data_IF_222557358371
#
_entry.id   IF_222557358371
#
_cell.length_a   1.000
_cell.length_b   1.000
_cell.length_c   1.000
_cell.angle_alpha   90.00
_cell.angle_beta   90.00
_cell.angle_gamma   90.00
#
_symmetry.space_group_name_H-M   'P 1'
#
loop_
_entity.id
_entity.type
_entity.pdbx_description
1 polymer ?
#
# COMPACT_ATOMS: atom_id res chain seq x y z
N UNK A 1 12.35 -16.16 -0.09
CA UNK A 1 10.73 -16.51 0.00
C UNK A 1 10.38 -16.73 -1.63
N UNK A 2 10.01 -18.06 -2.10
CA UNK A 2 9.08 -18.59 -3.20
C UNK A 2 7.54 -17.69 -3.51
N UNK A 3 7.44 -17.18 -4.41
CA UNK A 3 7.05 -16.23 -4.79
C UNK A 3 5.19 -16.90 -4.11
N UNK A 4 4.57 -17.79 -3.90
CA UNK A 4 3.03 -18.49 -3.83
C UNK A 4 2.88 -17.80 -2.57
N UNK A 5 3.51 -17.77 -1.61
CA UNK A 5 3.39 -17.04 -0.18
C UNK A 5 2.97 -15.65 -0.43
N UNK A 6 2.89 -14.67 -1.25
CA UNK A 6 2.42 -13.14 -1.62
C UNK A 6 1.49 -13.26 -1.92
N UNK A 7 0.55 -14.06 -2.21
CA UNK A 7 -1.00 -14.61 -2.98
C UNK A 7 -1.15 -13.68 -4.26
N UNK A 8 0.15 -13.87 -5.10
CA UNK A 8 0.59 -13.07 -6.46
C UNK A 8 1.00 -12.06 -6.45
N UNK A 9 1.43 -11.35 -5.42
CA UNK A 9 1.76 -10.17 -4.99
C UNK A 9 3.64 -10.41 -5.57
N UNK A 10 4.05 -9.42 -6.50
CA UNK A 10 5.29 -8.97 -7.11
C UNK A 10 5.85 -8.36 -6.12
N UNK A 11 7.18 -7.97 -6.54
CA UNK A 11 8.04 -6.81 -6.03
C UNK A 11 7.61 -5.59 -6.23
N UNK A 12 7.63 -4.89 -5.35
CA UNK A 12 6.83 -3.30 -5.33
C UNK A 12 5.55 -3.20 -5.39
N UNK A 13 4.90 -4.73 -5.05
CA UNK A 13 3.16 -4.39 -5.26
C UNK A 13 3.26 -3.79 -3.87
N UNK A 14 1.87 -3.42 -3.61
CA UNK A 14 1.09 -2.96 -2.16
C UNK A 14 0.63 -4.29 -1.69
N UNK A 15 0.38 -4.68 -0.45
CA UNK A 15 -0.30 -5.95 0.01
C UNK A 15 -0.42 -5.11 1.49
N UNK A 16 -2.37 -6.05 1.58
CA UNK A 16 -2.63 -5.74 2.93
C UNK A 16 -2.31 -7.21 3.35
N UNK A 17 -1.93 -7.32 5.03
CA UNK A 17 -1.86 -7.51 5.81
C UNK A 17 -2.20 -7.54 6.82
N UNK A 18 -3.26 -8.64 7.36
CA UNK A 18 -3.85 -8.82 8.38
C UNK A 18 -4.21 -10.01 9.18
N UNK A 19 -4.18 -9.77 10.45
CA UNK A 19 -4.37 -10.64 11.51
C UNK A 19 -5.97 -11.41 11.78
N UNK A 20 -6.10 -12.56 12.10
CA UNK A 20 -7.32 -13.22 12.29
C UNK A 20 -8.03 -12.45 13.48
N UNK A 21 -7.84 -11.29 14.27
CA UNK A 21 -8.72 -10.15 15.12
C UNK A 21 -8.75 -8.78 14.68
N UNK A 22 -8.92 -8.61 13.19
CA UNK A 22 -9.80 -8.36 12.17
C UNK A 22 -8.26 -6.98 12.47
N UNK A 23 -7.18 -7.10 12.63
CA UNK A 23 -6.22 -5.96 12.87
C UNK A 23 -5.83 -6.09 11.41
N UNK A 24 -4.77 -4.88 10.42
CA UNK A 24 -4.81 -4.77 9.35
C UNK A 24 -3.58 -3.94 8.62
N UNK A 25 -2.54 -3.97 8.02
CA UNK A 25 -1.43 -3.06 7.50
C UNK A 25 -1.12 -2.48 6.17
N UNK A 26 -1.23 -2.05 5.52
CA UNK A 26 -0.92 -1.94 3.97
C UNK A 26 0.76 -1.70 4.13
N UNK A 27 1.24 -2.66 2.80
CA UNK A 27 2.95 -2.62 3.22
C UNK A 27 3.04 -2.77 1.51
N UNK A 28 4.22 -2.60 1.18
CA UNK A 28 4.81 -2.51 0.01
C UNK A 28 5.83 -3.68 0.14
N UNK A 29 5.70 -4.61 -1.05
CA UNK A 29 6.41 -5.85 -1.10
C UNK A 29 7.96 -5.68 -1.60
N UNK A 30 8.99 -5.77 -0.53
CA UNK A 30 10.90 -5.39 -0.88
C UNK A 30 10.75 -7.21 -1.26
N UNK A 31 10.66 -7.86 -0.35
CA UNK A 31 11.38 -8.67 -0.63
C UNK A 31 12.77 -9.58 0.30
N UNK A 32 12.78 -9.94 0.94
CA UNK A 32 14.36 -10.68 1.46
C UNK A 32 14.70 -12.05 1.09
N UNK A 33 15.85 -12.20 1.53
CA UNK A 33 16.83 -13.51 1.55
C UNK A 33 16.46 -15.08 2.78
N UNK A 34 15.90 -14.01 4.16
CA UNK A 34 15.55 -15.27 4.94
C UNK A 34 14.56 -16.41 4.30
N UNK A 35 14.30 -17.58 5.22
CA UNK A 35 13.39 -18.63 5.41
C UNK A 35 11.76 -18.57 4.36
N UNK A 36 11.24 -18.88 4.50
CA UNK A 36 10.06 -18.49 3.71
C UNK A 36 8.82 -18.05 4.78
N UNK A 37 9.35 -18.50 5.96
CA UNK A 37 7.92 -18.41 6.87
C UNK A 37 8.37 -17.04 7.62
N UNK A 38 9.63 -16.46 7.15
CA UNK A 38 9.94 -15.16 7.79
C UNK A 38 8.98 -14.05 7.19
N UNK A 39 8.56 -13.48 7.75
CA UNK A 39 8.04 -11.88 7.48
C UNK A 39 8.51 -11.07 8.14
N UNK A 40 9.59 -9.96 7.52
CA UNK A 40 10.03 -9.08 7.86
C UNK A 40 9.40 -7.64 7.88
N UNK A 41 9.22 -6.99 8.74
CA UNK A 41 8.10 -5.79 9.22
C UNK A 41 8.69 -4.34 9.87
N UNK A 42 8.96 -4.01 8.80
CA UNK A 42 8.80 -2.38 10.05
C UNK A 42 8.70 -2.21 11.35
N UNK A 43 9.17 -1.83 11.98
CA UNK A 43 8.78 -1.42 13.64
C UNK A 43 7.37 -1.01 13.94
N UNK A 44 7.02 0.35 12.75
CA UNK A 44 5.42 0.47 12.51
C UNK A 44 4.43 0.03 12.33
N UNK A 45 4.73 -1.05 11.38
CA UNK A 45 3.96 -2.77 11.05
C UNK A 45 3.78 -2.59 12.20
N UNK A 46 4.94 -3.43 12.49
CA UNK A 46 4.45 -4.58 13.86
C UNK A 46 3.89 -4.03 15.08
N UNK A 47 4.14 -3.17 15.41
CA UNK A 47 3.22 -2.10 16.49
C UNK A 47 1.85 -1.83 16.15
N UNK A 48 1.57 -1.76 14.60
CA UNK A 48 -0.05 -1.71 14.17
C UNK A 48 -0.80 -2.71 14.00
N UNK A 49 -0.03 -4.19 13.75
CA UNK A 49 -0.68 -5.90 13.87
C UNK A 49 -0.16 -6.13 15.25
N UNK A 50 0.08 -5.55 15.92
CA UNK A 50 0.23 -5.96 17.59
C UNK A 50 0.93 -7.25 17.55
N UNK A 51 2.41 -6.92 16.81
CA UNK A 51 3.20 -8.40 17.11
C UNK A 51 4.40 -8.10 17.39
N UNK A 52 4.95 -9.23 18.19
CA UNK A 52 6.44 -8.80 18.61
C UNK A 52 7.51 -9.36 17.47
N UNK A 53 8.46 -9.19 18.04
CA UNK A 53 9.68 -9.70 17.26
C UNK A 53 9.89 -11.04 17.67
N UNK A 54 10.25 -12.09 16.37
CA UNK A 54 10.14 -13.78 16.05
C UNK A 54 8.41 -14.79 17.17
N UNK A 55 7.75 -13.72 17.23
CA UNK A 55 6.45 -14.09 17.45
C UNK A 55 5.69 -14.87 16.13
N UNK A 56 5.08 -16.50 16.58
CA UNK A 56 4.83 -17.25 15.31
C UNK A 56 3.08 -16.62 15.44
N UNK A 57 2.72 -15.62 14.40
CA UNK A 57 1.44 -15.92 14.18
C UNK A 57 1.14 -15.90 12.58
N UNK A 58 -0.57 -16.30 12.58
CA UNK A 58 -0.75 -16.77 11.58
C UNK A 58 -1.24 -15.19 11.01
N UNK A 59 -0.81 -15.07 9.80
CA UNK A 59 -1.40 -13.16 9.08
C UNK A 59 -1.86 -14.16 7.18
N UNK A 60 -2.73 -13.23 7.21
CA UNK A 60 -3.05 -13.36 5.66
C UNK A 60 -2.94 -12.34 4.90
N UNK A 61 -2.21 -12.53 3.46
CA UNK A 61 -1.48 -11.62 2.27
C UNK A 61 -2.59 -11.35 1.25
N UNK A 62 -2.84 -10.17 1.21
CA UNK A 62 -3.65 -10.12 -0.20
C UNK A 62 -3.16 -8.35 -1.01
N UNK A 63 -2.83 -9.11 -2.23
CA UNK A 63 -2.25 -8.18 -3.22
C UNK A 63 -3.51 -6.92 -3.27
N UNK A 64 -2.96 -5.50 -3.14
CA UNK A 64 -4.36 -4.76 -3.35
C UNK A 64 -4.21 -4.17 -5.10
N UNK A 65 -6.02 -3.82 -5.00
CA UNK A 65 -6.27 -3.71 -6.74
C UNK A 65 -5.10 -1.87 -6.71
N UNK A 66 -5.91 -1.54 -7.64
CA UNK A 66 -5.31 -0.01 -8.05
C UNK A 66 -5.74 1.16 -7.04
N UNK A 67 -7.26 1.34 -6.78
CA UNK A 67 -7.57 2.09 -5.39
C UNK A 67 -7.00 1.66 -4.16
N UNK A 68 -7.01 0.72 -3.92
CA UNK A 68 -6.01 0.37 -2.60
C UNK A 68 -4.94 0.67 -2.40
N UNK A 69 -3.57 0.62 -3.63
CA UNK A 69 -2.53 0.88 -3.69
C UNK A 69 -2.39 2.33 -3.80
N UNK A 70 -3.52 2.99 -4.56
CA UNK A 70 -3.40 4.68 -4.73
C UNK A 70 -3.45 5.31 -3.06
N UNK A 71 -4.78 4.77 -2.32
CA UNK A 71 -5.17 5.16 -0.76
C UNK A 71 -3.64 4.84 0.11
N UNK A 72 -2.68 3.67 -0.13
CA UNK A 72 -1.73 3.48 0.42
C UNK A 72 -0.33 4.49 0.01
N UNK A 73 -0.16 4.85 -1.37
CA UNK A 73 0.78 5.81 -1.56
C UNK A 73 0.70 7.31 -1.34
N UNK A 74 -1.05 7.72 -1.09
CA UNK A 74 -1.21 9.34 -0.10
C UNK A 74 -1.53 9.08 1.23
N UNK A 75 -1.14 7.89 1.87
CA UNK A 75 -1.53 8.03 3.42
C UNK A 75 -0.08 7.05 3.97
N UNK A 76 0.99 6.89 3.56
CA UNK A 76 1.97 6.09 3.61
C UNK A 76 2.58 6.79 4.73
N UNK A 77 3.12 6.86 5.67
CA UNK A 77 4.03 7.06 6.91
C UNK A 77 5.26 7.97 5.87
N UNK A 78 5.99 7.10 4.63
CA UNK A 78 7.19 7.70 4.14
C UNK A 78 6.84 9.07 3.72
N UNK A 79 7.55 9.86 3.95
CA UNK A 79 7.18 11.61 2.95
C UNK A 79 7.33 12.26 1.99
N UNK A 80 8.53 11.26 1.30
CA UNK A 80 9.05 11.44 0.33
C UNK A 80 7.99 10.55 -0.99
N UNK A 81 7.55 9.43 -0.59
CA UNK A 81 6.74 8.89 -1.07
C UNK A 81 5.45 9.49 -0.72
N UNK A 82 4.91 9.99 -0.11
CA UNK A 82 3.50 10.79 0.17
C UNK A 82 3.05 11.89 -0.21
N UNK A 83 4.58 12.62 -0.33
CA UNK A 83 4.49 14.21 -0.86
C UNK A 83 4.76 14.01 -2.59
N UNK A 84 5.25 13.10 -3.04
CA UNK A 84 5.24 12.96 -4.66
C UNK A 84 3.81 12.39 -4.98
N UNK A 85 3.19 11.44 -4.22
CA UNK A 85 1.61 11.11 -4.49
C UNK A 85 1.18 12.23 -4.40
N UNK A 86 0.50 12.71 -3.35
CA UNK A 86 -0.03 13.76 -2.69
C UNK A 86 -0.30 14.83 -4.16
N UNK A 87 1.03 15.37 -4.48
CA UNK A 87 1.05 16.50 -5.73
C UNK A 87 0.53 15.52 -7.01
N UNK A 88 0.91 14.69 -6.84
CA UNK A 88 0.05 13.60 -8.06
C UNK A 88 -1.34 14.00 -8.39
N UNK A 89 -2.11 13.77 -7.26
CA UNK A 89 -3.05 13.86 -7.03
C UNK A 89 -4.17 15.03 -7.20
N UNK A 90 -3.25 16.26 -6.60
CA UNK A 90 -3.51 17.28 -7.26
C UNK A 90 -3.54 18.01 -8.42
N UNK A 91 -2.59 17.31 -8.58
CA UNK A 91 -2.06 17.69 -10.44
C UNK A 91 -3.48 17.15 -11.43
N UNK A 92 -3.62 16.21 -10.57
CA UNK A 92 -4.76 15.14 -11.91
C UNK A 92 -6.26 15.99 -11.16
N UNK A 93 -6.45 16.46 -10.16
CA UNK A 93 -7.64 17.08 -9.98
C UNK A 93 -7.40 19.01 -10.52
N UNK A 94 -6.98 19.08 -10.50
CA UNK A 94 -6.56 20.65 -11.58
C UNK A 94 -7.04 20.31 -12.69
N UNK A 95 -6.13 19.57 -13.41
CA UNK A 95 -6.40 19.20 -14.94
C UNK A 95 -7.99 18.98 -15.25
N UNK A 96 -8.54 18.25 -14.13
CA UNK A 96 -9.83 17.46 -14.53
C UNK A 96 -10.97 19.08 -14.10
N UNK A 97 -10.66 19.96 -13.17
CA UNK A 97 -11.06 21.13 -13.17
C UNK A 97 -11.48 21.78 -14.21
N UNK A 98 -9.96 22.15 -14.53
CA UNK A 98 -9.88 22.86 -16.15
C UNK A 98 -10.11 22.65 -17.17
N UNK A 99 -10.60 21.29 -17.19
CA UNK A 99 -11.00 20.20 -18.74
C UNK A 99 -12.56 20.33 -18.54
N UNK A 100 -13.01 20.53 -17.21
CA UNK A 100 -14.41 20.34 -16.79
C UNK A 100 -14.96 21.84 -17.84
N UNK A 101 -14.51 22.88 -17.31
CA UNK A 101 -14.67 24.16 -17.19
C UNK A 101 -14.37 24.67 -18.40
N UNK A 102 -13.52 24.25 -19.42
CA UNK A 102 -13.49 24.10 -20.65
C UNK A 102 -14.58 23.50 -21.72
N UNK A 103 -14.65 22.63 -20.91
CA UNK A 103 -16.36 21.94 -21.75
C UNK A 103 -17.42 22.54 -21.67
N UNK A 104 -17.42 22.78 -20.26
CA UNK A 104 -18.70 23.99 -20.09
C UNK A 104 -18.74 25.18 -21.11
N UNK A 105 -17.24 25.90 -21.09
CA UNK A 105 -17.45 26.85 -21.73
C UNK A 105 -17.62 26.52 -23.99
N UNK A 106 -17.05 25.66 -23.98
CA UNK A 106 -17.91 24.78 -25.47
C UNK A 106 -19.14 24.90 -25.89
N UNK A 107 -20.12 24.38 -24.68
CA UNK A 107 -21.14 23.72 -24.67
C UNK A 107 -22.20 25.07 -24.79
N UNK A 108 -21.85 26.24 -24.29
CA UNK A 108 -22.35 27.35 -23.92
C UNK A 108 -22.06 28.29 -24.53
#
# INVERSE_FOLDING_TARGET
MKYWRRNGADRFDVVRISRGDGKFVLAAVIGHEKADDILQLDYDLRRRLSVNVDECVELCVEKLGWLGTICWYVTVKDPVVRISARLAVISVALGLVGLFLGIISLVK
#
